data_IF_104264601849
#
_entry.id   IF_104264601849
#
_cell.length_a   1.000
_cell.length_b   1.000
_cell.length_c   1.000
_cell.angle_alpha   90.00
_cell.angle_beta   90.00
_cell.angle_gamma   90.00
#
_symmetry.space_group_name_H-M   'P 1'
#
loop_
_entity.id
_entity.type
_entity.pdbx_description
1 polymer ?
#
# COMPACT_ATOMS: atom_id res chain seq x y z
N UNK A 1 31.82 -42.68 26.51
CA UNK A 1 30.68 -42.51 25.85
C UNK A 1 29.96 -41.74 26.52
N UNK A 2 29.84 -40.97 27.68
CA UNK A 2 29.06 -40.25 27.97
C UNK A 2 28.78 -38.58 28.22
N UNK A 3 30.37 -37.67 27.60
CA UNK A 3 30.73 -37.00 27.06
C UNK A 3 30.59 -36.76 25.75
N UNK A 4 29.99 -37.43 24.81
CA UNK A 4 30.07 -37.47 23.50
C UNK A 4 28.33 -37.24 23.60
N UNK A 5 27.39 -37.96 24.75
CA UNK A 5 26.40 -37.49 24.58
C UNK A 5 25.34 -36.12 24.70
N UNK A 6 26.18 -35.37 25.24
CA UNK A 6 25.77 -34.11 25.93
C UNK A 6 26.44 -32.79 24.64
N UNK A 7 27.22 -32.98 24.00
CA UNK A 7 28.06 -32.38 22.77
C UNK A 7 26.97 -32.21 21.46
N UNK A 8 26.18 -33.24 21.72
CA UNK A 8 24.82 -33.35 20.87
C UNK A 8 23.55 -32.98 20.88
N UNK A 9 23.34 -33.19 21.88
CA UNK A 9 22.06 -31.87 22.70
C UNK A 9 22.17 -30.61 22.38
N UNK A 10 23.58 -29.97 22.62
CA UNK A 10 23.82 -28.62 22.39
C UNK A 10 23.91 -27.89 21.39
N UNK A 11 24.33 -29.13 20.36
CA UNK A 11 24.37 -28.58 18.31
C UNK A 11 23.06 -28.88 18.01
N UNK A 12 22.01 -29.20 18.45
CA UNK A 12 20.73 -29.06 18.60
C UNK A 12 19.49 -28.11 18.60
N UNK A 13 20.12 -27.47 19.71
CA UNK A 13 19.51 -26.16 20.15
C UNK A 13 19.87 -24.81 19.76
N UNK A 14 20.72 -25.04 18.71
CA UNK A 14 20.75 -23.56 17.96
C UNK A 14 20.22 -23.62 16.57
N UNK A 15 19.34 -24.20 16.10
CA UNK A 15 18.97 -24.44 14.49
C UNK A 15 17.51 -23.57 15.03
N UNK A 16 17.37 -23.21 15.91
CA UNK A 16 16.00 -22.67 16.12
C UNK A 16 15.22 -21.32 16.28
N UNK A 17 16.75 -20.07 15.63
CA UNK A 17 16.28 -18.64 15.70
C UNK A 17 16.81 -18.37 14.31
N UNK A 18 16.03 -18.30 13.51
CA UNK A 18 16.03 -17.43 12.20
C UNK A 18 15.16 -16.66 12.39
N UNK A 19 15.61 -15.34 12.95
CA UNK A 19 14.64 -14.07 12.61
C UNK A 19 13.93 -13.78 11.37
N UNK A 20 12.79 -14.18 10.76
CA UNK A 20 11.92 -14.03 9.95
C UNK A 20 12.16 -12.65 9.76
N UNK A 21 13.65 -12.18 9.12
CA UNK A 21 13.56 -10.69 8.77
C UNK A 21 12.33 -10.39 7.70
N UNK A 22 11.28 -10.32 8.03
CA UNK A 22 10.31 -9.53 7.24
C UNK A 22 10.21 -8.11 7.05
N UNK A 23 11.21 -8.04 6.03
CA UNK A 23 11.10 -6.39 5.72
C UNK A 23 10.23 -5.57 5.47
N UNK A 24 9.06 -4.72 6.78
CA UNK A 24 8.23 -4.02 6.32
C UNK A 24 8.60 -3.44 5.42
N UNK A 25 7.30 -3.81 4.13
CA UNK A 25 7.07 -3.06 2.83
C UNK A 25 7.32 -1.48 2.79
N UNK A 26 7.54 -0.39 2.30
CA UNK A 26 7.78 0.34 1.98
C UNK A 26 6.71 1.43 1.23
N UNK A 27 6.05 2.20 1.17
CA UNK A 27 4.56 2.77 0.52
C UNK A 27 4.86 2.70 -0.93
N UNK A 28 5.86 2.77 -1.68
CA UNK A 28 6.01 2.26 -3.03
C UNK A 28 5.61 0.96 -3.04
N UNK A 29 6.19 0.06 -2.22
CA UNK A 29 6.03 -1.50 -2.71
C UNK A 29 4.73 -1.36 -2.37
N UNK A 30 4.39 -0.87 -1.40
CA UNK A 30 2.52 -1.31 -1.15
C UNK A 30 1.77 -0.71 -2.12
N UNK A 31 1.89 0.23 -2.88
CA UNK A 31 1.65 0.80 -4.07
C UNK A 31 1.07 -0.29 -5.32
N UNK A 32 2.31 -1.14 -5.28
CA UNK A 32 2.52 -2.09 -5.98
C UNK A 32 1.48 -3.31 -5.92
N UNK A 33 1.97 -3.79 -4.42
CA UNK A 33 1.11 -5.24 -3.94
C UNK A 33 -0.44 -4.63 -3.88
N UNK A 34 -0.78 -3.68 -3.70
CA UNK A 34 -2.04 -3.24 -3.74
C UNK A 34 -2.61 -3.00 -5.21
N UNK A 35 -1.78 -3.24 -6.58
CA UNK A 35 -2.14 -3.01 -7.94
C UNK A 35 -2.59 -1.49 -8.08
N UNK A 36 -2.15 -0.78 -7.36
CA UNK A 36 -2.79 0.64 -7.77
C UNK A 36 -2.28 0.95 -8.77
N UNK A 37 -0.95 0.61 -9.57
CA UNK A 37 -0.74 0.95 -10.54
C UNK A 37 -1.03 0.49 -11.89
N UNK A 38 -2.21 -0.61 -11.49
CA UNK A 38 -3.27 -0.67 -12.67
C UNK A 38 -4.03 0.59 -13.35
N UNK A 39 -4.07 0.99 -12.60
CA UNK A 39 -5.44 2.15 -12.65
C UNK A 39 -4.75 3.76 -12.73
N UNK A 40 -3.80 3.85 -11.54
CA UNK A 40 -3.10 5.38 -11.76
C UNK A 40 -1.50 5.24 -11.96
N UNK A 41 -1.07 6.36 -12.51
CA UNK A 41 0.21 7.03 -12.61
C UNK A 41 1.42 7.16 -11.68
N UNK A 42 2.45 7.44 -11.36
CA UNK A 42 3.17 7.86 -11.06
C UNK A 42 4.59 7.80 -11.50
N UNK A 43 5.08 9.14 -11.55
CA UNK A 43 6.02 9.18 -11.99
C UNK A 43 6.06 8.72 -13.82
N UNK A 44 5.21 8.87 -14.49
CA UNK A 44 5.09 7.59 -15.85
C UNK A 44 4.70 6.48 -16.00
N UNK A 45 4.97 5.84 -14.55
CA UNK A 45 4.29 4.35 -14.39
C UNK A 45 3.11 4.23 -14.07
N UNK A 46 2.84 3.31 -14.86
CA UNK A 46 0.96 3.15 -14.38
C UNK A 46 0.02 3.07 -15.80
N UNK A 47 -1.06 3.12 -15.59
CA UNK A 47 -2.07 3.35 -16.40
C UNK A 47 -3.14 4.78 -16.17
N UNK A 48 -3.49 5.10 -17.12
CA UNK A 48 -4.66 6.35 -17.06
C UNK A 48 -5.74 6.31 -16.94
N UNK A 49 -6.17 5.07 -16.44
CA UNK A 49 -8.06 4.88 -15.80
C UNK A 49 -8.20 5.07 -14.85
N UNK A 50 -7.72 5.46 -14.00
CA UNK A 50 -7.74 7.08 -12.71
C UNK A 50 -6.62 8.20 -12.89
N UNK A 51 -6.78 8.73 -11.74
CA UNK A 51 -6.09 10.07 -11.98
C UNK A 51 -4.63 10.07 -11.55
N UNK A 52 -3.88 10.71 -12.35
CA UNK A 52 -2.16 10.72 -12.70
C UNK A 52 -2.44 11.25 -11.03
N UNK A 53 -1.23 10.27 -10.02
CA UNK A 53 -0.97 10.57 -8.73
C UNK A 53 0.15 11.41 -8.21
N UNK A 54 1.12 11.48 -9.10
CA UNK A 54 3.00 12.00 -9.03
C UNK A 54 3.09 13.10 -8.20
N UNK A 55 1.73 14.19 -7.91
CA UNK A 55 1.61 14.90 -7.02
C UNK A 55 0.68 15.33 -6.57
N UNK A 56 0.62 14.10 -6.10
CA UNK A 56 -1.10 13.70 -5.26
C UNK A 56 -0.80 14.64 -3.80
N UNK A 57 0.16 14.94 -3.41
CA UNK A 57 0.41 15.64 -2.06
C UNK A 57 0.84 17.07 -1.89
N UNK A 58 0.85 17.25 -3.43
CA UNK A 58 0.30 19.11 -3.41
C UNK A 58 -1.21 19.31 -3.31
N UNK A 59 -2.00 18.52 -3.33
CA UNK A 59 -3.31 18.99 -3.75
C UNK A 59 -4.28 18.23 -2.77
N UNK A 60 -4.08 17.04 -1.93
CA UNK A 60 -4.95 16.59 -1.18
C UNK A 60 -3.72 16.63 -0.28
N UNK A 61 -4.51 16.38 1.14
CA UNK A 61 -3.38 16.21 2.42
C UNK A 61 -3.85 14.46 2.96
N UNK A 62 -2.81 14.01 3.66
CA UNK A 62 -2.38 12.85 4.10
C UNK A 62 -4.20 12.01 4.40
N UNK A 63 -5.14 12.75 5.50
CA UNK A 63 -6.59 12.43 5.83
C UNK A 63 -7.26 11.77 4.55
N UNK A 64 -7.05 13.41 3.77
CA UNK A 64 -8.02 13.04 2.33
C UNK A 64 -7.60 11.72 1.84
N UNK A 65 -6.45 11.45 1.35
CA UNK A 65 -5.99 9.92 0.76
C UNK A 65 -6.15 9.07 1.56
N UNK A 66 -5.52 8.81 2.60
CA UNK A 66 -6.33 7.73 3.62
C UNK A 66 -7.48 7.43 3.34
N UNK A 67 -8.21 8.39 3.60
CA UNK A 67 -9.91 8.53 3.73
C UNK A 67 -9.98 7.43 2.13
N UNK A 68 -9.86 8.36 1.26
CA UNK A 68 -9.98 8.17 -0.51
C UNK A 68 -9.60 6.41 -0.52
N UNK A 69 -8.56 5.82 -0.19
CA UNK A 69 -7.91 4.69 -0.27
C UNK A 69 -8.61 3.61 0.49
N UNK A 70 -9.12 3.87 2.17
CA UNK A 70 -9.96 2.95 2.68
C UNK A 70 -11.71 2.93 2.43
N UNK A 71 -12.60 4.37 1.69
CA UNK A 71 -13.83 4.16 0.89
C UNK A 71 -13.81 5.37 0.27
N UNK A 72 -13.40 4.57 -1.38
CA UNK A 72 -13.53 5.59 -2.06
C UNK A 72 -15.07 5.95 -2.53
N UNK A 73 -15.76 5.35 -2.29
CA UNK A 73 -17.03 5.98 -2.64
C UNK A 73 -17.81 6.95 -1.69
N UNK A 74 -17.45 7.09 -0.67
CA UNK A 74 -17.68 8.58 0.10
C UNK A 74 -17.44 9.79 -1.33
N UNK A 75 -16.71 9.66 -1.99
CA UNK A 75 -16.02 10.87 -2.85
C UNK A 75 -16.74 10.75 -4.17
N UNK A 76 -17.81 9.52 -4.23
CA UNK A 76 -18.26 9.51 -5.69
C UNK A 76 -19.66 9.82 -5.38
N UNK A 77 -20.25 11.07 -6.41
CA UNK A 77 -21.91 11.84 -6.03
C UNK A 77 -23.19 10.77 -6.10
N UNK A 78 -22.71 9.29 -7.02
CA UNK A 78 -23.77 8.73 -6.94
C UNK A 78 -23.27 7.43 -7.73
N UNK A 79 -24.03 6.12 -7.28
CA UNK A 79 -23.67 4.46 -7.86
C UNK A 79 -23.54 5.11 -9.63
N UNK A 80 -22.47 4.39 -9.98
CA UNK A 80 -22.35 4.55 -11.59
C UNK A 80 -21.80 6.15 -11.94
N UNK A 81 -21.47 6.66 -11.18
CA UNK A 81 -21.02 8.57 -11.72
C UNK A 81 -19.99 8.26 -11.83
N UNK A 82 -19.25 9.31 -12.50
CA UNK A 82 -18.35 9.87 -12.91
C UNK A 82 -17.70 10.74 -11.31
N UNK A 83 -16.71 10.71 -11.04
CA UNK A 83 -15.73 11.62 -10.66
C UNK A 83 -15.06 12.69 -11.10
N UNK A 84 -14.88 14.23 -10.51
CA UNK A 84 -13.80 15.30 -11.41
C UNK A 84 -13.07 15.04 -10.28
N UNK A 85 -12.28 14.86 -11.01
CA UNK A 85 -10.65 15.19 -10.23
C UNK A 85 -9.67 16.17 -10.85
N UNK A 86 -9.08 17.36 -10.07
CA UNK A 86 -7.95 18.10 -11.28
C UNK A 86 -8.55 18.46 -12.38
N UNK A 87 -9.99 19.12 -12.55
CA UNK A 87 -10.74 19.20 -13.67
C UNK A 87 -11.11 18.11 -14.88
N UNK A 88 -10.25 17.08 -14.55
CA UNK A 88 -11.13 16.05 -15.71
C UNK A 88 -11.90 14.96 -14.30
N UNK A 89 -12.24 14.68 -15.80
CA UNK A 89 -13.77 13.22 -15.61
C UNK A 89 -13.41 11.95 -15.57
N UNK A 90 -13.31 11.25 -14.61
CA UNK A 90 -13.54 10.01 -14.41
C UNK A 90 -14.29 8.92 -14.01
N UNK A 91 -14.08 7.74 -14.41
CA UNK A 91 -15.30 6.57 -13.63
C UNK A 91 -14.81 6.51 -12.37
N UNK A 92 -16.01 6.14 -11.52
CA UNK A 92 -16.22 6.12 -10.21
C UNK A 92 -16.11 4.20 -10.04
N UNK A 93 -14.55 3.68 -10.17
CA UNK A 93 -14.49 2.30 -10.18
C UNK A 93 -13.76 1.96 -9.48
N UNK A 94 -12.63 2.99 -8.74
CA UNK A 94 -11.66 2.53 -7.56
C UNK A 94 -12.12 1.80 -6.35
N UNK A 95 -12.03 0.00 -6.86
CA UNK A 95 -12.29 -0.37 -6.07
C UNK A 95 -12.01 -0.30 -4.12
N UNK A 96 -13.30 -0.77 -3.21
CA UNK A 96 -12.67 -0.85 -1.67
C UNK A 96 -11.60 -1.54 -1.52
N UNK A 97 -10.14 -1.54 -0.88
CA UNK A 97 -9.37 -2.23 -0.67
C UNK A 97 -9.44 -3.10 0.99
N UNK A 98 -10.73 -3.92 1.08
CA UNK A 98 -10.94 -4.50 2.64
C UNK A 98 -9.81 -5.22 3.51
N UNK A 99 -9.10 -5.90 2.55
CA UNK A 99 -7.63 -6.83 2.79
C UNK A 99 -6.73 -5.76 3.71
N UNK A 100 -6.50 -4.82 2.90
CA UNK A 100 -5.34 -3.54 3.57
C UNK A 100 -5.58 -3.89 5.37
N UNK A 101 -4.34 -3.92 5.70
CA UNK A 101 -4.06 -3.30 7.16
C UNK A 101 -4.55 -1.82 7.28
N UNK A 102 -4.49 -1.58 8.50
CA UNK A 102 -4.78 -0.10 8.83
C UNK A 102 -2.59 0.66 8.60
N UNK A 103 -2.33 -0.31 8.98
CA UNK A 103 -0.48 -0.41 9.06
C UNK A 103 -0.28 0.47 7.63
N UNK A 104 -0.55 -0.74 6.68
CA UNK A 104 -0.07 -0.43 5.41
C UNK A 104 -0.84 0.24 4.54
N UNK A 105 -2.50 0.70 4.88
CA UNK A 105 -3.15 2.22 4.61
C UNK A 105 -2.35 3.21 5.03
N UNK A 106 -1.98 3.34 6.51
CA UNK A 106 -1.12 4.65 6.92
C UNK A 106 0.10 4.85 6.32
N UNK A 107 0.73 4.12 5.97
CA UNK A 107 2.48 3.90 5.40
C UNK A 107 1.76 4.27 3.59
N UNK A 108 0.93 3.53 2.29
CA UNK A 108 0.52 3.68 1.48
C UNK A 108 0.44 5.54 1.40
N UNK A 109 -0.25 5.94 2.46
CA UNK A 109 -0.94 7.24 2.55
C UNK A 109 -0.03 8.32 3.17
N UNK A 110 0.82 8.08 3.30
CA UNK A 110 2.26 8.97 3.78
C UNK A 110 3.01 9.01 2.90
N UNK A 111 3.33 8.31 1.98
CA UNK A 111 4.01 7.79 0.42
C UNK A 111 3.61 8.39 -0.15
N UNK A 112 2.22 8.53 -0.63
CA UNK A 112 1.04 9.84 -1.56
C UNK A 112 1.59 11.10 -1.12
N UNK A 113 1.23 11.36 0.02
CA UNK A 113 0.58 12.43 0.87
C UNK A 113 2.23 13.80 0.07
N UNK A 114 3.58 12.15 0.19
CA UNK A 114 4.93 12.80 -0.21
C UNK A 114 5.38 13.44 -1.40
N UNK A 115 4.55 12.72 -2.35
CA UNK A 115 4.67 13.41 -3.90
C UNK A 115 3.94 14.25 -4.25
N UNK A 116 5.17 15.44 -4.49
CA UNK A 116 5.05 17.03 -4.61
C UNK A 116 5.20 17.46 -5.86
#
# INVERSE_FOLDING_TARGET
MKRVLFIIIFIIGIMAMNPSNGYALTGKQLFSKYECSLCHIINGKGSSIGPNLSAIGKIRTYSWIRRQIRNPKLNFFTPNSFAIFNGKIYQSIMPTNKKMSAGDLNKLANYLASLK
#
